data_IF_528411792992
#
_entry.id   IF_528411792992
#
_cell.length_a   1.000
_cell.length_b   1.000
_cell.length_c   1.000
_cell.angle_alpha   90.00
_cell.angle_beta   90.00
_cell.angle_gamma   90.00
#
_symmetry.space_group_name_H-M   'P 1'
#
loop_
_entity.id
_entity.type
_entity.pdbx_description
1 polymer ?
#
# COMPACT_ATOMS: atom_id res chain seq x y z
N UNK A 1 16.77 9.12 82.96
CA UNK A 1 17.77 10.09 83.09
C UNK A 1 18.77 9.67 82.16
N UNK A 2 18.55 10.63 80.88
CA UNK A 2 19.39 12.16 80.94
C UNK A 2 21.07 11.52 80.00
N UNK A 3 21.49 11.68 79.11
CA UNK A 3 21.66 12.91 77.68
C UNK A 3 22.02 12.33 76.84
N UNK A 4 20.92 12.60 75.57
CA UNK A 4 20.94 13.70 74.87
C UNK A 4 22.44 14.33 74.14
N UNK A 5 22.96 13.82 73.01
CA UNK A 5 23.85 14.70 72.41
C UNK A 5 23.55 14.50 71.15
N UNK A 6 23.39 16.05 70.40
CA UNK A 6 22.62 16.35 69.83
C UNK A 6 24.11 16.43 68.43
N UNK A 7 24.23 15.25 67.36
CA UNK A 7 24.83 15.49 66.01
C UNK A 7 23.87 15.98 65.17
N UNK A 8 24.07 17.16 64.76
CA UNK A 8 23.69 17.91 63.75
C UNK A 8 24.42 17.20 62.16
N UNK A 9 23.99 16.76 61.42
CA UNK A 9 24.98 15.92 60.53
C UNK A 9 23.77 16.56 59.14
N UNK A 10 24.26 17.59 58.45
CA UNK A 10 23.64 17.98 57.05
C UNK A 10 23.18 17.06 55.84
N UNK A 11 21.95 17.09 55.54
CA UNK A 11 21.75 16.76 54.64
C UNK A 11 21.95 16.75 53.16
N UNK A 12 22.39 16.07 52.63
CA UNK A 12 22.67 15.65 51.02
C UNK A 12 20.99 15.47 50.27
N UNK A 13 20.56 16.23 49.59
CA UNK A 13 19.43 16.02 48.70
C UNK A 13 19.89 15.81 47.57
N UNK A 14 19.35 14.74 47.71
CA UNK A 14 19.42 13.25 46.07
C UNK A 14 18.32 13.85 45.78
N UNK A 15 18.37 15.23 44.45
CA UNK A 15 18.09 14.95 43.07
C UNK A 15 17.67 13.67 42.29
N UNK A 16 16.99 12.72 42.66
CA UNK A 16 16.30 11.97 41.76
C UNK A 16 16.03 12.38 40.58
N UNK A 17 16.74 12.76 39.54
CA UNK A 17 16.49 13.32 37.99
C UNK A 17 15.81 12.24 37.17
N UNK A 18 14.40 12.35 37.23
CA UNK A 18 14.29 11.51 35.90
C UNK A 18 15.04 11.84 34.59
N UNK A 19 15.55 10.77 34.51
CA UNK A 19 16.37 10.40 33.07
C UNK A 19 14.98 9.85 32.14
N UNK A 20 14.60 11.33 31.39
CA UNK A 20 13.84 10.99 30.23
C UNK A 20 14.88 10.56 29.10
N UNK A 21 14.46 9.78 28.59
CA UNK A 21 15.01 9.32 27.53
C UNK A 21 14.65 9.83 26.46
N UNK A 22 15.69 10.81 25.44
CA UNK A 22 15.34 11.52 24.66
C UNK A 22 14.91 10.78 23.13
N UNK A 23 14.51 9.44 22.95
CA UNK A 23 13.86 8.34 22.09
C UNK A 23 12.24 7.99 22.31
N UNK A 24 11.62 8.58 22.96
CA UNK A 24 10.23 8.36 23.53
C UNK A 24 9.41 9.24 22.64
N UNK A 25 9.90 10.39 21.76
CA UNK A 25 9.34 10.61 20.23
C UNK A 25 10.01 10.06 18.96
N UNK A 26 9.28 8.90 19.04
CA UNK A 26 9.00 8.03 17.92
C UNK A 26 7.51 8.80 17.35
N UNK A 27 7.21 10.10 17.14
CA UNK A 27 6.20 10.13 16.56
C UNK A 27 5.60 9.90 15.54
N UNK A 28 4.61 8.76 15.95
CA UNK A 28 3.63 8.28 14.68
C UNK A 28 3.08 9.45 14.86
N UNK A 29 3.04 10.43 14.08
CA UNK A 29 2.78 11.81 13.75
C UNK A 29 2.29 11.01 11.85
N UNK A 30 1.44 9.97 11.95
CA UNK A 30 0.55 10.16 10.65
C UNK A 30 0.01 11.65 10.36
N UNK A 31 0.86 12.53 9.68
CA UNK A 31 0.70 13.75 9.27
C UNK A 31 -0.36 13.56 8.36
N UNK A 32 -1.62 13.88 8.33
CA UNK A 32 -2.74 13.84 7.42
C UNK A 32 -2.41 15.55 6.81
N UNK A 33 -1.23 14.86 5.75
CA UNK A 33 -0.81 15.92 4.88
C UNK A 33 0.66 15.56 3.99
N UNK A 34 1.07 14.44 4.52
CA UNK A 34 1.88 13.82 3.83
C UNK A 34 2.32 14.82 2.15
N UNK A 35 3.14 15.34 1.83
CA UNK A 35 3.36 15.33 0.94
C UNK A 35 3.62 14.57 -0.53
N UNK A 36 3.13 14.88 -1.69
CA UNK A 36 2.57 13.73 -2.24
C UNK A 36 4.25 13.67 -3.57
N UNK A 37 5.22 14.23 -2.64
CA UNK A 37 6.72 14.21 -3.12
C UNK A 37 7.06 13.48 -1.72
N UNK A 38 7.27 12.73 -1.45
CA UNK A 38 7.22 11.48 0.06
C UNK A 38 8.79 11.05 -1.11
N UNK A 39 10.00 11.14 -0.40
CA UNK A 39 11.24 10.49 -1.20
C UNK A 39 11.01 9.08 -0.82
N UNK A 40 11.19 8.43 -1.84
CA UNK A 40 11.09 6.86 -1.78
C UNK A 40 11.47 6.37 -3.37
N UNK A 41 11.06 4.84 -3.81
CA UNK A 41 10.82 4.18 -4.54
C UNK A 41 9.95 3.82 -5.29
N UNK A 42 9.53 3.87 -6.16
CA UNK A 42 8.45 3.13 -7.13
C UNK A 42 7.14 1.96 -6.20
N UNK A 43 8.29 0.70 -5.19
CA UNK A 43 7.37 -0.19 -4.51
C UNK A 43 7.20 0.59 -3.43
N UNK A 44 7.75 1.45 -2.72
CA UNK A 44 7.43 1.76 -1.27
C UNK A 44 7.02 2.77 -1.35
N UNK A 45 6.47 3.98 -2.61
CA UNK A 45 5.47 4.75 -2.67
C UNK A 45 4.09 4.08 -3.01
N UNK A 46 4.26 3.05 -4.03
CA UNK A 46 2.61 2.44 -4.13
C UNK A 46 2.63 1.58 -2.65
N UNK A 47 3.23 1.12 -2.36
CA UNK A 47 2.96 0.50 -0.86
C UNK A 47 2.15 1.26 0.11
N UNK A 48 2.77 2.02 0.06
CA UNK A 48 2.42 3.49 1.01
C UNK A 48 0.85 4.43 0.56
N UNK A 49 0.80 4.41 -0.95
CA UNK A 49 -0.28 4.67 -1.31
C UNK A 49 -1.84 3.51 -1.01
N UNK A 50 -1.39 2.10 -1.17
CA UNK A 50 -2.44 1.42 -0.06
C UNK A 50 -2.47 1.40 0.95
N UNK A 51 -1.36 1.84 1.75
CA UNK A 51 -1.92 2.24 3.06
C UNK A 51 -2.93 3.08 3.12
N UNK A 52 -2.33 4.58 2.10
CA UNK A 52 -3.30 5.57 2.73
C UNK A 52 -4.35 4.96 2.36
N UNK A 53 -4.99 4.48 1.05
CA UNK A 53 -6.41 4.58 0.59
C UNK A 53 -7.06 3.32 1.17
N UNK A 54 -6.38 2.25 1.92
CA UNK A 54 -6.87 1.38 2.79
C UNK A 54 -7.59 2.02 4.34
N UNK A 55 -6.41 3.06 4.79
CA UNK A 55 -7.03 3.73 6.30
C UNK A 55 -7.82 4.30 5.67
N UNK A 56 -8.09 5.30 4.68
CA UNK A 56 -8.97 6.33 4.04
C UNK A 56 -10.53 5.48 3.71
N UNK A 57 -10.90 4.23 3.67
CA UNK A 57 -11.86 3.79 3.46
C UNK A 57 -11.77 2.63 4.61
N UNK A 58 -12.14 2.50 6.27
CA UNK A 58 -12.44 1.58 6.68
C UNK A 58 -13.69 0.80 6.73
N UNK A 59 -14.49 1.08 5.63
CA UNK A 59 -15.59 0.14 5.46
C UNK A 59 -15.07 -1.44 4.57
N UNK A 60 -13.96 -0.57 3.99
CA UNK A 60 -13.29 -1.78 3.10
C UNK A 60 -12.33 -2.63 4.19
N UNK A 61 -13.21 -4.14 4.61
CA UNK A 61 -13.00 -4.78 5.25
C UNK A 61 -11.95 -6.19 4.91
N UNK A 62 -10.84 -6.90 5.13
CA UNK A 62 -10.20 -7.62 4.91
C UNK A 62 -10.93 -8.81 3.47
N UNK A 63 -12.28 -9.34 4.06
CA UNK A 63 -12.70 -9.79 3.67
C UNK A 63 -13.39 -9.11 1.89
N UNK A 64 -13.44 -8.03 2.10
CA UNK A 64 -14.05 -7.34 0.75
C UNK A 64 -13.42 -7.89 -0.52
N UNK A 65 -14.07 -8.13 -1.36
CA UNK A 65 -13.89 -8.53 -2.73
C UNK A 65 -13.49 -7.68 -3.29
N UNK A 66 -11.79 -7.26 -4.00
CA UNK A 66 -11.17 -6.41 -4.40
C UNK A 66 -10.60 -6.84 -5.19
N UNK A 67 -10.71 -5.86 -6.58
CA UNK A 67 -10.04 -6.03 -7.66
C UNK A 67 -8.69 -4.98 -8.20
N UNK A 68 -7.61 -5.43 -8.68
CA UNK A 68 -7.35 -4.33 -9.07
C UNK A 68 -6.81 -3.95 -10.28
N UNK A 69 -7.17 -3.49 -11.24
CA UNK A 69 -7.01 -3.03 -12.94
C UNK A 69 -5.86 -2.47 -12.93
N UNK A 70 -5.38 -2.52 -14.36
CA UNK A 70 -4.23 -2.33 -14.69
C UNK A 70 -3.96 -0.61 -14.98
N UNK A 71 -3.60 -0.06 -14.26
CA UNK A 71 -2.95 1.46 -14.38
C UNK A 71 -2.65 1.90 -15.49
N UNK A 72 -3.58 3.15 -16.12
CA UNK A 72 -3.66 3.35 -17.71
C UNK A 72 -2.98 4.63 -17.41
N UNK A 73 -2.05 4.88 -18.86
CA UNK A 73 -1.43 5.98 -19.11
C UNK A 73 -2.62 7.43 -19.42
N UNK A 74 -2.36 8.18 -18.95
CA UNK A 74 -2.86 9.27 -19.41
C UNK A 74 -3.49 9.64 -20.83
N UNK A 75 -2.25 9.52 -21.49
CA UNK A 75 -2.18 9.61 -23.04
C UNK A 75 -2.11 8.08 -24.02
N UNK A 76 -2.20 6.77 -23.00
CA UNK A 76 -2.72 5.89 -24.20
C UNK A 76 -3.70 5.10 -23.26
N UNK A 77 -4.63 5.05 -22.51
CA UNK A 77 -5.93 4.97 -22.13
C UNK A 77 -6.52 2.80 -22.59
N UNK A 78 -6.21 3.20 -23.60
CA UNK A 78 -6.99 1.65 -24.35
C UNK A 78 -5.45 0.72 -24.61
N UNK A 79 -4.38 1.19 -23.77
CA UNK A 79 -3.19 0.10 -23.94
C UNK A 79 -2.76 -0.02 -22.68
N UNK A 80 -2.26 -1.20 -21.97
CA UNK A 80 -1.72 -1.63 -20.91
C UNK A 80 -0.04 -1.42 -21.28
N UNK A 81 0.75 -0.67 -20.12
CA UNK A 81 1.85 -0.75 -20.14
C UNK A 81 2.66 -1.15 -19.35
N UNK A 82 3.99 -1.40 -19.32
CA UNK A 82 4.96 -2.22 -18.33
C UNK A 82 5.63 -1.60 -16.90
N UNK A 83 5.09 -0.24 -17.04
CA UNK A 83 4.89 0.68 -15.50
C UNK A 83 3.25 0.47 -14.90
N UNK A 84 2.43 -0.10 -15.42
CA UNK A 84 0.92 0.21 -15.58
C UNK A 84 0.98 -1.18 -14.89
N UNK A 85 1.58 -1.92 -15.64
CA UNK A 85 1.39 -3.58 -15.02
C UNK A 85 2.08 -3.66 -13.25
N UNK A 86 3.51 -3.18 -13.58
CA UNK A 86 4.24 -3.27 -12.09
C UNK A 86 3.55 -2.88 -11.11
N UNK A 87 2.83 -1.64 -11.29
CA UNK A 87 1.90 -0.53 -10.24
C UNK A 87 1.05 -1.93 -9.56
N UNK A 88 0.19 -2.30 -10.89
CA UNK A 88 -1.06 -2.90 -10.31
C UNK A 88 -0.39 -4.29 -9.33
N UNK A 89 0.55 -4.83 -9.88
CA UNK A 89 1.39 -5.97 -9.07
C UNK A 89 1.53 -5.87 -7.78
N UNK A 90 2.42 -4.91 -7.75
CA UNK A 90 2.94 -4.04 -6.65
C UNK A 90 1.43 -4.02 -5.58
N UNK A 91 0.48 -2.97 -5.88
CA UNK A 91 -0.77 -3.10 -5.39
C UNK A 91 -1.48 -4.58 -4.46
N UNK A 92 -1.79 -5.59 -5.60
CA UNK A 92 -2.15 -7.03 -5.36
C UNK A 92 -1.17 -7.50 -4.12
N UNK A 93 0.20 -7.04 -4.11
CA UNK A 93 1.02 -7.75 -3.40
C UNK A 93 0.80 -7.07 -2.08
N UNK A 94 0.53 -6.30 -2.09
CA UNK A 94 0.49 -5.17 -0.80
C UNK A 94 -0.72 -5.48 -0.02
N UNK A 95 -2.14 -5.86 -1.16
CA UNK A 95 -3.27 -6.09 -0.22
C UNK A 95 -3.28 -7.77 0.23
N UNK A 96 -2.40 -7.92 -0.28
CA UNK A 96 -1.93 -9.54 0.03
C UNK A 96 -1.19 -9.78 1.75
N UNK A 97 -0.43 -9.12 1.67
CA UNK A 97 -0.03 -8.21 2.93
C UNK A 97 -0.23 -8.39 4.06
N UNK A 98 -1.43 -6.97 3.51
CA UNK A 98 -2.44 -6.52 4.62
C UNK A 98 -3.25 -7.40 5.06
N UNK A 99 -3.60 -8.70 4.56
CA UNK A 99 -4.55 -9.62 4.98
C UNK A 99 -5.88 -9.24 4.00
N UNK A 100 -6.32 -8.11 2.73
CA UNK A 100 -7.02 -8.01 2.07
C UNK A 100 -7.41 -8.66 0.92
N UNK A 101 -8.26 -9.68 0.97
CA UNK A 101 -8.76 -10.54 -0.40
C UNK A 101 -8.65 -9.91 -1.90
N UNK A 102 -7.40 -10.00 -2.62
CA UNK A 102 -7.67 -9.24 -3.83
C UNK A 102 -7.43 -10.62 -4.59
N UNK A 103 -8.09 -10.13 -6.04
CA UNK A 103 -8.36 -11.25 -7.11
C UNK A 103 -7.52 -10.78 -8.08
N UNK A 104 -6.17 -11.81 -8.89
CA UNK A 104 -5.62 -12.23 -9.79
C UNK A 104 -6.31 -12.14 -10.98
N UNK A 105 -7.04 -11.78 -11.50
CA UNK A 105 -7.72 -11.61 -12.77
C UNK A 105 -7.17 -13.00 -14.07
N UNK A 106 -6.03 -12.98 -13.93
CA UNK A 106 -4.78 -13.10 -15.16
C UNK A 106 -4.55 -14.71 -14.72
N UNK A 107 -5.15 -15.21 -13.78
CA UNK A 107 -5.07 -16.63 -13.65
C UNK A 107 -6.19 -17.14 -13.39
N UNK A 108 -7.51 -16.61 -13.35
CA UNK A 108 -8.61 -17.32 -13.12
C UNK A 108 -9.42 -17.61 -15.04
N UNK A 109 -8.04 -17.90 -15.90
CA UNK A 109 -8.17 -18.56 -17.18
C UNK A 109 -7.43 -19.38 -17.23
N UNK A 110 -6.27 -19.73 -16.21
CA UNK A 110 -4.71 -20.31 -16.80
C UNK A 110 -4.52 -21.39 -16.16
N UNK A 111 -4.99 -21.53 -14.33
CA UNK A 111 -4.49 -22.62 -13.72
C UNK A 111 -5.91 -23.79 -13.34
N UNK A 112 -5.36 -24.91 -13.79
CA UNK A 112 -6.31 -26.08 -13.43
C UNK A 112 -5.41 -26.92 -12.68
N UNK A 113 -6.19 -27.47 -11.40
CA UNK A 113 -5.22 -28.38 -10.73
C UNK A 113 -5.42 -29.54 -11.43
N UNK A 114 -4.16 -30.38 -11.69
CA UNK A 114 -4.53 -31.53 -12.15
C UNK A 114 -5.00 -32.50 -10.72
N UNK A 115 -5.73 -33.46 -11.10
CA UNK A 115 -6.05 -34.12 -9.59
C UNK A 115 -5.12 -35.20 -9.37
N UNK A 116 -3.99 -35.19 -8.53
CA UNK A 116 -3.05 -35.96 -8.15
C UNK A 116 -1.69 -36.07 -8.20
N UNK A 117 -1.42 -34.85 -8.51
CA UNK A 117 0.26 -34.68 -9.02
C UNK A 117 0.65 -33.01 -8.16
N UNK A 118 0.38 -32.32 -7.53
CA UNK A 118 0.69 -31.25 -6.70
C UNK A 118 1.59 -30.13 -7.96
N UNK A 119 0.96 -30.54 -9.28
CA UNK A 119 1.58 -29.71 -10.29
C UNK A 119 0.88 -28.84 -11.02
N UNK A 120 0.99 -27.71 -11.18
CA UNK A 120 0.51 -26.37 -11.63
C UNK A 120 0.59 -26.70 -12.73
N UNK A 121 -0.52 -27.30 -13.56
CA UNK A 121 -1.09 -27.41 -15.27
C UNK A 121 -1.25 -25.39 -15.91
N UNK A 122 -0.30 -25.05 -16.77
CA UNK A 122 -1.16 -24.06 -17.32
C UNK A 122 -2.13 -24.19 -18.08
N UNK A 123 -3.30 -24.28 -17.85
CA UNK A 123 -4.85 -24.47 -18.67
C UNK A 123 -5.19 -23.48 -19.93
N UNK A 124 -4.85 -23.67 -20.66
CA UNK A 124 -5.95 -22.75 -21.82
C UNK A 124 -7.08 -23.10 -22.15
N UNK A 125 -7.58 -24.71 -21.26
CA UNK A 125 -8.48 -24.67 -21.29
C UNK A 125 -9.72 -23.77 -20.58
N UNK A 126 -10.70 -23.31 -21.30
CA UNK A 126 -11.48 -21.74 -20.32
C UNK A 126 -13.19 -22.40 -20.12
N UNK A 127 -12.92 -23.97 -19.62
CA UNK A 127 -14.14 -24.57 -19.22
C UNK A 127 -13.77 -24.83 -17.66
N UNK A 128 -15.12 -23.94 -16.76
CA UNK A 128 -15.36 -24.32 -15.50
C UNK A 128 -14.40 -23.48 -14.55
N UNK A 129 -15.05 -22.25 -13.86
CA UNK A 129 -14.70 -21.71 -13.15
C UNK A 129 -15.47 -20.92 -12.33
N UNK A 130 -16.71 -20.90 -11.95
CA UNK A 130 -17.79 -20.63 -11.14
C UNK A 130 -17.36 -19.05 -11.13
N UNK A 131 -18.16 -18.31 -11.42
CA UNK A 131 -17.91 -16.81 -12.07
C UNK A 131 -17.75 -16.32 -10.19
N UNK A 132 -16.19 -15.33 -10.36
CA UNK A 132 -16.19 -14.72 -9.32
C UNK A 132 -16.97 -13.93 -8.60
N UNK A 133 -17.73 -13.49 -7.41
CA UNK A 133 -18.24 -12.78 -6.71
C UNK A 133 -18.22 -11.18 -6.85
N UNK A 134 -18.60 -10.41 -7.39
CA UNK A 134 -18.67 -8.87 -8.03
C UNK A 134 -17.98 -8.03 -7.10
N UNK A 135 -16.94 -7.78 -7.64
CA UNK A 135 -15.80 -7.00 -6.64
C UNK A 135 -16.80 -5.84 -6.06
N UNK A 136 -16.72 -6.09 -4.70
CA UNK A 136 -17.70 -4.96 -3.96
C UNK A 136 -16.61 -3.42 -3.70
N UNK A 137 -15.67 -3.58 -4.39
CA UNK A 137 -14.77 -1.92 -4.65
C UNK A 137 -13.64 -2.37 -5.76
N UNK A 138 -12.63 -1.27 -6.47
CA UNK A 138 -11.67 -1.84 -7.66
C UNK A 138 -10.88 -0.78 -7.65
N UNK A 139 -9.51 -1.21 -7.12
CA UNK A 139 -8.40 -0.20 -6.99
C UNK A 139 -8.02 0.29 -8.40
N UNK A 140 -8.34 1.32 -8.97
CA UNK A 140 -7.76 1.88 -10.20
C UNK A 140 -7.10 2.96 -10.67
N UNK A 141 -6.63 3.22 -11.43
CA UNK A 141 -5.42 4.18 -11.30
C UNK A 141 -5.03 5.04 -12.33
N UNK A 142 -4.26 6.09 -12.60
CA UNK A 142 -3.79 6.46 -13.98
C UNK A 142 -2.09 6.64 -13.92
N UNK A 143 -1.57 6.95 -14.58
CA UNK A 143 -0.18 7.86 -14.55
C UNK A 143 0.25 8.57 -15.67
N UNK A 144 1.01 10.14 -15.67
CA UNK A 144 1.49 10.48 -16.91
C UNK A 144 2.95 11.14 -16.12
N UNK A 145 3.66 10.93 -17.98
CA UNK A 145 5.02 11.29 -17.25
C UNK A 145 5.38 12.55 -17.97
N UNK A 146 6.11 13.15 -16.74
CA UNK A 146 6.60 14.98 -17.64
C UNK A 146 8.33 14.60 -18.42
N UNK A 147 8.89 15.45 -18.26
CA UNK A 147 10.26 15.71 -18.37
C UNK A 147 11.26 14.58 -17.46
N UNK A 148 11.18 15.16 -16.21
CA UNK A 148 11.90 14.38 -15.25
C UNK A 148 11.04 13.62 -14.14
N UNK A 149 9.86 13.47 -14.23
CA UNK A 149 8.91 13.07 -13.42
C UNK A 149 7.80 12.79 -14.08
N UNK A 150 7.30 11.08 -13.26
CA UNK A 150 5.87 10.49 -13.17
C UNK A 150 5.40 10.74 -12.55
N UNK A 151 3.94 11.19 -12.74
CA UNK A 151 2.48 11.27 -11.53
C UNK A 151 1.99 10.18 -11.82
N UNK A 152 1.76 9.55 -10.39
CA UNK A 152 1.01 8.39 -10.23
C UNK A 152 -0.28 8.66 -9.46
N UNK A 153 -1.59 8.28 -9.98
CA UNK A 153 -2.66 9.14 -9.51
C UNK A 153 -3.27 7.44 -8.63
N UNK A 154 -3.64 6.98 -7.22
CA UNK A 154 -4.10 5.73 -7.63
C UNK A 154 -5.84 6.14 -6.75
N UNK A 155 -6.85 5.63 -7.33
CA UNK A 155 -8.12 5.73 -6.54
C UNK A 155 -8.56 3.94 -6.17
N UNK A 156 -9.05 3.97 -5.01
CA UNK A 156 -10.31 3.05 -4.62
C UNK A 156 -11.79 3.22 -4.92
N UNK A 157 -12.48 2.26 -5.37
CA UNK A 157 -13.61 2.74 -6.14
C UNK A 157 -14.81 1.76 -5.80
N UNK A 158 -15.88 2.64 -5.04
CA UNK A 158 -16.97 1.23 -4.90
C UNK A 158 -17.44 0.62 -6.57
N UNK A 159 -17.87 -0.04 -6.49
CA UNK A 159 -18.78 -0.99 -7.96
C UNK A 159 -20.12 -0.50 -7.68
N UNK A 160 -20.98 -0.81 -6.51
CA UNK A 160 -22.25 -0.14 -6.12
C UNK A 160 -23.08 1.13 -6.66
N UNK A 161 -21.82 2.50 -6.20
CA UNK A 161 -22.17 3.78 -6.88
C UNK A 161 -21.30 4.67 -7.54
N UNK A 162 -20.02 3.46 -8.19
CA UNK A 162 -18.76 4.42 -8.37
C UNK A 162 -18.38 5.33 -7.45
N UNK A 163 -18.25 5.30 -6.02
CA UNK A 163 -17.83 6.66 -5.92
C UNK A 163 -16.93 6.33 -5.47
N UNK A 164 -15.50 7.15 -5.51
CA UNK A 164 -14.38 7.27 -5.22
C UNK A 164 -14.04 7.05 -3.70
N UNK A 165 -13.84 6.28 -3.02
CA UNK A 165 -13.73 5.75 -1.55
C UNK A 165 -12.60 6.62 -1.01
N UNK A 166 -11.32 6.31 -0.97
CA UNK A 166 -10.19 6.55 -1.01
C UNK A 166 -9.42 6.82 -2.11
N UNK A 167 -7.73 7.83 -2.22
CA UNK A 167 -6.72 8.27 -3.38
C UNK A 167 -6.43 8.64 -2.39
N UNK A 168 -4.51 7.86 -3.21
CA UNK A 168 -3.48 8.23 -3.17
C UNK A 168 -2.67 8.79 -4.50
N UNK A 169 -2.03 10.13 -4.32
CA UNK A 169 -0.94 10.10 -5.81
C UNK A 169 0.05 10.38 -5.15
N UNK A 170 1.62 10.30 -5.55
CA UNK A 170 2.43 10.01 -5.68
C UNK A 170 3.49 10.08 -6.74
N UNK A 171 4.75 10.81 -6.75
CA UNK A 171 5.73 11.45 -7.80
C UNK A 171 6.93 10.33 -7.52
N UNK A 172 7.58 10.20 -9.11
CA UNK A 172 8.46 9.40 -8.99
C UNK A 172 9.42 9.92 -9.86
N UNK A 173 11.34 10.21 -9.97
CA UNK A 173 11.44 10.75 -10.94
C UNK A 173 11.83 9.55 -12.40
N UNK A 174 11.62 10.31 -13.53
CA UNK A 174 11.46 9.65 -14.53
C UNK A 174 12.70 8.54 -14.71
N UNK A 175 14.08 9.51 -14.78
CA UNK A 175 15.26 8.39 -14.89
C UNK A 175 14.76 6.43 -13.80
N UNK A 176 14.63 6.77 -12.84
CA UNK A 176 13.87 5.52 -12.85
C UNK A 176 13.66 4.57 -12.96
N UNK A 177 12.52 5.36 -14.05
CA UNK A 177 11.44 4.47 -14.94
C UNK A 177 11.40 4.45 -15.90
N UNK A 178 12.37 4.74 -17.00
CA UNK A 178 12.66 4.80 -18.44
C UNK A 178 12.09 3.97 -18.84
N UNK A 179 12.84 2.18 -18.58
CA UNK A 179 12.52 1.33 -19.32
C UNK A 179 11.26 0.79 -18.75
N UNK A 180 10.47 1.38 -18.03
CA UNK A 180 8.98 0.78 -17.92
C UNK A 180 8.04 1.98 -18.71
N UNK A 181 8.43 2.99 -19.20
CA UNK A 181 7.35 3.82 -20.13
C UNK A 181 7.42 3.53 -21.04
N UNK A 182 8.33 3.30 -22.35
CA UNK A 182 8.27 2.66 -22.91
C UNK A 182 8.09 1.33 -23.46
N UNK A 183 6.90 0.97 -23.74
CA UNK A 183 6.36 0.00 -23.78
C UNK A 183 6.77 -0.70 -25.50
N UNK A 184 6.53 -2.04 -25.41
CA UNK A 184 7.07 -2.43 -26.65
C UNK A 184 6.58 -1.70 -28.05
#
# INVERSE_FOLDING_TARGET
MLRLRHILLVLPLTVTGCLTDPNMLAESSVGMGASPYANGDLGTLTYRAVDIMLAGAPQVASATPLVVASIANTEKLDSSSPLGNIVADMIRTRLAQTGHSASEMRLRGSVSLGKGTGEFLLSRNRNVLMPAPPAAAVVAGTYAASFEKVYVSLKLISTDDSRILSGADFVVPRADLEGLLDGP
#
